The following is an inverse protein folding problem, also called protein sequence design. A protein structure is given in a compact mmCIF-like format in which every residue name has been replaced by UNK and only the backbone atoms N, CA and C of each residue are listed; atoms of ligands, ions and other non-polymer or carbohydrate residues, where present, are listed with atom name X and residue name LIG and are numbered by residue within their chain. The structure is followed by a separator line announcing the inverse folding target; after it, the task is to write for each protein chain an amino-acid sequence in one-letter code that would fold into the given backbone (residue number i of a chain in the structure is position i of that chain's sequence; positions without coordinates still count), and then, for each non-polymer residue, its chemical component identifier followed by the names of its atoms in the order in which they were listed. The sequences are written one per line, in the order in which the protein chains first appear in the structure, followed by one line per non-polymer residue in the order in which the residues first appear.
data_IF_062301599999
#
_entry.id   IF_062301599999
#
_cell.length_a   1.000
_cell.length_b   1.000
_cell.length_c   1.000
_cell.angle_alpha   90.00
_cell.angle_beta   90.00
_cell.angle_gamma   90.00
#
_symmetry.space_group_name_H-M   'P 1'
#
loop_
_entity.id
_entity.type
_entity.pdbx_description
1 polymer ?
#
# COMPACT_ATOMS: atom_id res chain seq x y z
N UNK A 1 2.91 54.19 55.24
CA UNK A 1 3.49 52.83 54.55
C UNK A 1 2.25 51.53 54.47
N UNK A 2 1.78 51.38 53.02
CA UNK A 2 1.82 49.87 52.84
C UNK A 2 1.11 49.42 51.69
N UNK A 3 1.99 49.15 50.43
CA UNK A 3 2.39 47.81 50.72
C UNK A 3 1.43 46.74 49.30
N UNK A 4 2.12 46.59 48.14
CA UNK A 4 1.47 45.40 47.35
C UNK A 4 0.71 45.86 46.68
N UNK A 5 1.15 46.18 45.16
CA UNK A 5 0.79 45.48 43.89
C UNK A 5 0.60 44.00 44.01
N UNK A 6 -0.44 43.62 43.14
CA UNK A 6 -0.32 41.62 42.22
C UNK A 6 -1.87 41.16 42.46
N UNK A 7 -1.83 41.10 41.11
CA UNK A 7 -2.87 40.76 39.95
C UNK A 7 -4.39 40.25 40.12
N UNK A 8 -5.15 40.44 39.23
CA UNK A 8 -5.07 39.73 38.36
C UNK A 8 -6.35 39.87 36.95
N UNK A 9 -5.59 40.15 35.76
CA UNK A 9 -6.45 40.23 34.73
C UNK A 9 -6.80 38.98 34.37
N UNK A 10 -7.74 37.92 34.70
CA UNK A 10 -8.09 36.62 33.90
C UNK A 10 -8.84 37.00 32.27
N UNK A 11 -7.94 36.91 31.06
CA UNK A 11 -8.15 37.18 30.16
C UNK A 11 -9.21 35.88 29.60
N UNK A 12 -10.61 36.62 29.26
CA UNK A 12 -11.52 35.83 28.83
C UNK A 12 -11.63 35.29 27.08
N UNK A 13 -10.34 34.62 26.80
CA UNK A 13 -10.53 33.74 25.83
C UNK A 13 -11.93 33.63 24.95
N UNK A 14 -12.19 34.07 24.01
CA UNK A 14 -13.90 33.70 23.48
C UNK A 14 -13.64 32.51 22.36
N UNK A 15 -13.64 31.24 22.83
CA UNK A 15 -13.85 30.04 22.41
C UNK A 15 -13.76 30.10 20.71
N UNK A 16 -12.57 29.87 19.77
CA UNK A 16 -12.42 29.37 18.76
C UNK A 16 -13.38 27.84 18.17
N UNK A 17 -14.30 27.91 17.79
CA UNK A 17 -15.17 26.63 17.12
C UNK A 17 -13.85 25.72 16.41
N UNK A 18 -13.12 24.68 17.23
CA UNK A 18 -12.73 24.10 16.27
C UNK A 18 -13.49 23.14 15.75
N UNK A 19 -13.93 23.35 14.37
CA UNK A 19 -14.35 22.14 13.52
C UNK A 19 -13.39 21.23 13.34
N UNK A 20 -13.62 19.89 14.49
CA UNK A 20 -12.88 19.13 14.23
C UNK A 20 -13.10 17.84 13.43
N UNK A 21 -12.79 17.96 12.39
CA UNK A 21 -12.99 17.13 11.17
C UNK A 21 -12.21 15.94 11.51
N UNK A 22 -13.26 15.14 11.48
CA UNK A 22 -13.02 13.56 11.78
C UNK A 22 -12.73 12.80 10.57
N UNK A 23 -11.22 13.08 10.11
CA UNK A 23 -10.78 12.04 9.09
C UNK A 23 -11.58 10.45 9.16
N UNK A 24 -11.92 10.53 8.41
CA UNK A 24 -12.55 8.97 8.05
C UNK A 24 -10.70 8.14 7.81
N UNK A 25 -10.04 8.00 8.48
CA UNK A 25 -8.83 7.12 7.96
C UNK A 25 -9.23 5.53 7.50
N UNK A 26 -9.44 5.37 6.21
CA UNK A 26 -10.13 4.31 5.97
C UNK A 26 -8.49 3.06 6.92
N UNK A 27 -9.22 2.14 7.54
CA UNK A 27 -7.99 1.34 8.29
C UNK A 27 -6.74 0.58 7.00
N UNK A 28 -5.95 1.18 7.03
CA UNK A 28 -4.57 0.55 6.42
C UNK A 28 -4.18 -0.80 6.76
N UNK A 29 -4.81 -1.44 6.09
CA UNK A 29 -4.70 -2.91 6.18
C UNK A 29 -3.24 -3.38 6.35
N UNK A 30 -2.24 -3.66 7.34
CA UNK A 30 -1.15 -4.11 6.93
C UNK A 30 -1.20 -4.22 6.06
N UNK A 31 -0.14 -4.87 4.82
CA UNK A 31 0.46 -5.40 3.97
C UNK A 31 1.16 -6.38 4.78
N UNK A 32 0.61 -7.87 4.52
CA UNK A 32 1.58 -8.99 5.07
C UNK A 32 2.94 -8.87 4.13
N UNK A 33 3.92 -8.68 4.92
CA UNK A 33 5.38 -8.90 4.52
C UNK A 33 5.48 -10.21 3.79
N UNK A 34 4.97 -10.26 2.63
CA UNK A 34 5.36 -11.55 2.03
C UNK A 34 6.65 -11.02 1.60
N UNK A 35 8.16 -12.35 1.74
CA UNK A 35 9.35 -11.46 1.28
C UNK A 35 8.80 -12.98 -0.32
N UNK A 36 8.56 -11.72 -1.51
CA UNK A 36 8.08 -12.70 -2.38
C UNK A 36 9.43 -12.10 -3.10
N UNK A 37 9.87 -13.21 -3.38
CA UNK A 37 10.87 -13.28 -4.82
C UNK A 37 10.41 -12.13 -5.94
N UNK A 38 10.81 -11.32 -6.29
CA UNK A 38 10.62 -10.94 -7.97
C UNK A 38 11.62 -11.47 -9.02
N UNK A 39 11.78 -12.77 -8.38
CA UNK A 39 12.30 -13.16 -9.57
C UNK A 39 11.80 -14.67 -10.06
N UNK A 40 11.75 -15.24 -11.24
CA UNK A 40 11.47 -16.44 -11.47
C UNK A 40 12.14 -17.71 -11.05
N UNK A 41 11.14 -18.64 -10.05
CA UNK A 41 11.73 -19.20 -9.62
C UNK A 41 13.12 -20.31 -10.78
N UNK A 42 14.00 -20.11 -10.19
CA UNK A 42 14.59 -21.42 -11.33
C UNK A 42 14.49 -22.63 -11.57
N UNK A 43 13.84 -23.20 -11.13
CA UNK A 43 12.67 -24.35 -11.57
C UNK A 43 12.13 -24.03 -12.39
N UNK A 44 11.37 -23.08 -12.92
CA UNK A 44 10.88 -22.79 -14.42
C UNK A 44 11.47 -21.77 -15.13
N UNK A 45 12.47 -21.24 -14.93
CA UNK A 45 13.15 -20.24 -15.53
C UNK A 45 13.31 -20.98 -17.03
N UNK A 46 13.69 -21.55 -17.59
CA UNK A 46 13.72 -22.67 -18.95
C UNK A 46 12.70 -22.45 -19.61
N UNK A 47 11.80 -23.21 -19.01
CA UNK A 47 10.18 -23.07 -19.35
C UNK A 47 9.54 -21.52 -19.62
N UNK A 48 9.87 -20.28 -18.69
CA UNK A 48 9.34 -19.40 -18.54
C UNK A 48 10.18 -18.30 -19.40
N UNK A 49 11.76 -18.44 -20.20
CA UNK A 49 11.98 -18.26 -20.77
C UNK A 49 11.90 -18.36 -22.32
N UNK A 50 11.39 -19.76 -22.64
CA UNK A 50 10.94 -19.83 -23.79
C UNK A 50 9.47 -19.60 -24.49
N UNK A 51 8.55 -19.40 -23.41
CA UNK A 51 7.59 -18.23 -22.86
C UNK A 51 7.23 -17.23 -23.30
N UNK A 52 8.66 -16.65 -23.22
CA UNK A 52 8.65 -15.34 -22.77
C UNK A 52 7.79 -14.54 -21.53
N UNK A 53 7.95 -15.80 -20.28
CA UNK A 53 7.16 -15.08 -19.36
C UNK A 53 8.07 -14.61 -18.45
N UNK A 54 8.20 -13.71 -17.77
CA UNK A 54 8.49 -12.83 -17.12
C UNK A 54 7.78 -13.46 -15.41
N UNK A 55 8.10 -12.39 -14.16
CA UNK A 55 7.95 -12.50 -12.68
C UNK A 55 6.92 -11.73 -12.93
N UNK A 56 6.70 -10.38 -13.59
CA UNK A 56 6.04 -9.65 -13.66
C UNK A 56 5.53 -9.74 -14.79
N UNK A 57 4.18 -9.85 -15.23
CA UNK A 57 3.60 -9.41 -16.79
C UNK A 57 2.48 -8.85 -16.70
N UNK A 58 2.46 -8.55 -18.00
CA UNK A 58 1.46 -7.46 -18.19
C UNK A 58 -0.16 -8.44 -18.74
N UNK A 59 -1.32 -8.49 -18.26
CA UNK A 59 -2.16 -9.11 -18.64
C UNK A 59 -3.70 -8.70 -19.87
N UNK A 60 -3.08 -7.75 -20.44
CA UNK A 60 -4.51 -7.06 -21.20
C UNK A 60 -3.18 -6.96 -22.64
N UNK A 61 -3.70 -7.28 -24.11
CA UNK A 61 -2.85 -6.77 -25.20
C UNK A 61 -4.25 -6.62 -26.21
N UNK A 62 -4.13 -5.65 -27.25
CA UNK A 62 -4.96 -5.40 -27.66
C UNK A 62 -3.94 -4.43 -28.85
N UNK A 63 -3.04 -5.23 -29.00
CA UNK A 63 -2.19 -4.41 -30.25
C UNK A 63 -0.36 -4.10 -29.56
N UNK A 64 -0.63 -3.98 -27.88
CA UNK A 64 0.45 -3.58 -27.12
C UNK A 64 0.16 -4.20 -26.07
N UNK A 65 1.34 -4.77 -24.82
CA UNK A 65 0.95 -5.27 -23.46
C UNK A 65 0.63 -4.39 -22.84
N UNK A 66 -0.30 -4.38 -22.08
CA UNK A 66 -0.65 -3.37 -21.11
C UNK A 66 -1.27 -3.75 -19.78
N UNK A 67 -2.36 -3.26 -19.06
CA UNK A 67 -3.25 -3.34 -17.66
C UNK A 67 -2.97 -2.71 -17.02
N UNK A 68 -3.91 -2.31 -16.29
CA UNK A 68 -3.67 -1.09 -15.32
C UNK A 68 -4.81 -1.48 -13.96
N UNK A 69 -4.98 -2.98 -14.23
CA UNK A 69 -5.76 -2.51 -12.42
C UNK A 69 -5.08 -3.86 -12.07
N UNK A 70 -5.54 -4.69 -10.49
CA UNK A 70 -5.05 -5.15 -9.62
C UNK A 70 -4.36 -6.01 -10.30
N UNK A 71 -2.72 -6.03 -9.38
CA UNK A 71 -1.80 -7.19 -10.00
C UNK A 71 -2.31 -8.92 -8.92
N UNK A 72 -2.61 -10.03 -9.78
CA UNK A 72 -3.06 -11.11 -9.23
C UNK A 72 -1.66 -12.10 -9.49
N UNK A 73 -1.56 -12.78 -8.65
CA UNK A 73 -0.74 -13.75 -8.08
C UNK A 73 -1.39 -15.25 -8.74
N UNK A 74 -0.21 -15.56 -9.41
CA UNK A 74 -0.52 -16.96 -9.92
C UNK A 74 0.40 -17.94 -8.69
N UNK A 75 -0.59 -19.03 -8.49
CA UNK A 75 -0.46 -19.70 -7.07
C UNK A 75 -0.20 -21.27 -7.49
N UNK A 76 0.89 -22.02 -7.24
CA UNK A 76 1.28 -23.07 -7.68
C UNK A 76 -0.06 -24.33 -6.54
N UNK A 77 -0.80 -24.96 -7.33
CA UNK A 77 -1.51 -25.44 -6.42
C UNK A 77 -0.96 -26.84 -5.48
N UNK A 78 -0.33 -27.14 -6.05
CA UNK A 78 0.84 -28.37 -5.26
C UNK A 78 1.25 -28.11 -3.76
N UNK A 79 1.85 -26.63 -4.01
CA UNK A 79 3.04 -26.52 -2.98
C UNK A 79 2.00 -24.87 -1.78
N UNK A 80 1.64 -24.05 -2.67
CA UNK A 80 0.92 -22.75 -2.44
C UNK A 80 1.91 -21.87 -2.87
N UNK A 81 3.40 -22.35 -3.62
CA UNK A 81 3.97 -21.56 -3.80
C UNK A 81 3.78 -20.32 -4.93
N UNK A 82 4.11 -18.79 -4.74
CA UNK A 82 3.79 -17.85 -6.07
C UNK A 82 4.84 -18.30 -7.43
N UNK A 83 4.51 -18.39 -8.33
CA UNK A 83 4.63 -18.65 -9.47
C UNK A 83 5.29 -17.18 -10.65
N UNK A 84 4.09 -16.57 -10.23
CA UNK A 84 4.42 -15.15 -11.25
C UNK A 84 3.22 -14.48 -11.06
N UNK A 85 3.11 -13.34 -11.72
CA UNK A 85 1.96 -12.26 -11.31
C UNK A 85 1.86 -11.58 -12.51
N UNK A 86 0.17 -11.41 -12.56
CA UNK A 86 0.01 -10.40 -13.50
C UNK A 86 -0.58 -9.58 -13.39
N UNK A 87 -0.19 -8.41 -14.13
CA UNK A 87 -1.34 -6.86 -14.04
C UNK A 87 -2.16 -7.04 -15.30
N UNK A 88 -3.81 -7.28 -14.54
CA UNK A 88 -5.01 -7.05 -15.63
C UNK A 88 -5.13 -6.02 -16.08
#
# INVERSE_FOLDING_TARGET
MSSAMLLNRLSLNRATLLHTAASRTKAIRPMAIFNYSTAVNPKHKAIFDQLDLQFDNKGVFNGKWGGSGPIVDSVNPADGSVIGRVQT
#
